data_IF_358250011713
#
_entry.id   IF_358250011713
#
_cell.length_a   1.000
_cell.length_b   1.000
_cell.length_c   1.000
_cell.angle_alpha   90.00
_cell.angle_beta   90.00
_cell.angle_gamma   90.00
#
_symmetry.space_group_name_H-M   'P 1'
#
loop_
_entity.id
_entity.type
_entity.pdbx_description
1 polymer ?
#
# COMPACT_ATOMS: atom_id res chain seq x y z
N UNK A 1 6.72 9.07 -10.29
CA UNK A 1 5.90 7.40 -11.44
C UNK A 1 4.88 7.27 -10.28
N UNK A 2 3.70 6.91 -10.74
CA UNK A 2 2.48 6.89 -10.07
C UNK A 2 2.20 5.04 -10.12
N UNK A 3 1.61 4.01 -9.01
CA UNK A 3 1.53 2.89 -9.12
C UNK A 3 -0.25 2.92 -8.55
N UNK A 4 -0.65 1.33 -9.47
CA UNK A 4 -1.86 1.70 -9.32
C UNK A 4 -2.62 0.23 -8.82
N UNK A 5 -3.08 -0.33 -7.89
CA UNK A 5 -3.47 -1.43 -7.08
C UNK A 5 -5.06 -1.44 -7.26
N UNK A 6 -5.82 -2.60 -7.87
CA UNK A 6 -6.86 -2.88 -7.81
C UNK A 6 -7.17 -3.84 -7.09
N UNK A 7 -8.24 -3.99 -6.68
CA UNK A 7 -9.52 -4.31 -5.54
C UNK A 7 -10.23 -4.91 -6.39
N UNK A 8 -11.42 -5.93 -5.57
CA UNK A 8 -12.78 -6.41 -6.15
C UNK A 8 -13.39 -4.65 -6.67
N UNK A 9 -13.39 -3.97 -5.26
CA UNK A 9 -14.10 -2.95 -5.25
C UNK A 9 -13.93 -1.39 -5.56
N UNK A 10 -12.30 -1.42 -5.65
CA UNK A 10 -11.86 0.24 -5.92
C UNK A 10 -10.60 0.04 -6.16
N UNK A 11 -10.24 0.96 -6.73
CA UNK A 11 -8.21 1.47 -7.42
C UNK A 11 -7.71 2.44 -6.74
N UNK A 12 -6.81 1.85 -5.45
CA UNK A 12 -5.69 2.53 -4.93
C UNK A 12 -4.63 2.98 -5.95
N UNK A 13 -4.26 4.30 -5.74
CA UNK A 13 -3.17 5.09 -6.24
C UNK A 13 -2.29 5.26 -5.35
N UNK A 14 -1.33 4.56 -5.54
CA UNK A 14 -0.13 5.02 -4.65
C UNK A 14 1.59 6.00 -5.32
N UNK A 15 1.41 7.19 -5.06
CA UNK A 15 2.36 7.93 -4.73
C UNK A 15 3.40 8.04 -4.74
N UNK A 16 4.80 6.82 -5.03
CA UNK A 16 5.85 7.00 -3.89
C UNK A 16 6.33 8.37 -3.87
N UNK A 17 6.69 9.18 -4.88
CA UNK A 17 7.31 10.57 -4.67
C UNK A 17 6.59 11.50 -3.76
N UNK A 18 5.34 11.34 -3.14
CA UNK A 18 5.03 12.08 -2.15
C UNK A 18 5.27 11.56 -0.47
N UNK A 19 5.76 10.20 -0.51
CA UNK A 19 6.23 9.44 0.71
C UNK A 19 7.40 10.03 1.60
N UNK A 20 6.86 10.32 3.02
CA UNK A 20 7.89 10.78 3.47
C UNK A 20 8.83 9.90 5.06
N UNK A 21 8.43 8.20 4.37
CA UNK A 21 9.31 7.26 4.86
C UNK A 21 9.44 7.12 6.27
N UNK A 22 7.98 8.38 7.17
CA UNK A 22 7.79 7.76 8.55
C UNK A 22 7.22 6.70 8.96
N UNK A 23 7.48 5.43 8.12
CA UNK A 23 7.33 4.36 8.50
C UNK A 23 5.62 3.96 8.97
N UNK A 24 4.78 4.86 9.32
CA UNK A 24 3.48 4.68 9.80
C UNK A 24 2.70 3.66 8.57
N UNK A 25 3.00 3.65 7.33
CA UNK A 25 2.09 2.75 6.65
C UNK A 25 2.96 1.00 7.36
N UNK A 26 3.36 0.77 7.70
CA UNK A 26 4.57 -0.26 7.85
C UNK A 26 4.13 -0.66 9.45
N UNK A 27 3.94 0.15 10.15
CA UNK A 27 3.58 -0.18 11.44
C UNK A 27 1.90 -0.28 11.57
N UNK A 28 1.16 0.10 11.06
CA UNK A 28 -0.17 0.59 11.71
C UNK A 28 -1.07 -0.67 10.28
N UNK A 29 -0.25 -0.84 9.25
CA UNK A 29 -0.69 -1.95 8.55
C UNK A 29 0.25 -2.78 8.16
N UNK A 30 0.86 -3.16 8.98
CA UNK A 30 2.21 -4.53 8.45
C UNK A 30 1.85 -5.86 7.29
N UNK A 31 0.30 -6.05 7.56
CA UNK A 31 0.11 -7.15 6.84
C UNK A 31 -0.30 -6.51 4.90
N UNK A 32 -0.15 -5.54 5.01
CA UNK A 32 -0.70 -4.51 4.25
C UNK A 32 0.82 -4.18 3.28
N UNK A 33 2.10 -3.61 3.98
CA UNK A 33 2.79 -2.75 3.70
C UNK A 33 4.22 -3.66 3.82
N UNK A 34 4.99 -4.10 2.56
CA UNK A 34 5.47 -5.28 2.54
C UNK A 34 7.68 -4.23 1.81
N UNK A 35 8.36 -3.56 2.69
CA UNK A 35 8.52 -3.01 1.70
C UNK A 35 10.03 -3.38 0.96
N UNK A 36 10.61 -5.00 1.62
CA UNK A 36 11.45 -5.57 0.95
C UNK A 36 10.51 -6.47 0.00
N UNK A 37 9.62 -6.84 -0.25
CA UNK A 37 8.63 -7.60 -1.44
C UNK A 37 8.11 -6.70 -2.57
N UNK A 38 8.23 -7.44 -3.93
CA UNK A 38 7.71 -6.76 -5.17
C UNK A 38 6.32 -8.01 -5.33
N UNK A 39 4.99 -7.45 -5.66
CA UNK A 39 4.40 -6.22 -5.01
C UNK A 39 4.88 -5.73 -3.68
N UNK A 40 5.37 -4.45 -3.46
CA UNK A 40 4.98 -3.82 -2.07
C UNK A 40 3.83 -3.64 -1.27
N UNK A 41 2.46 -3.14 -2.09
CA UNK A 41 1.46 -2.95 -1.57
C UNK A 41 0.72 -4.23 -1.98
N UNK A 42 -0.02 -4.57 -0.71
CA UNK A 42 -1.01 -5.91 -0.62
C UNK A 42 -2.09 -5.43 -0.57
N UNK A 43 -3.33 -4.31 -1.11
CA UNK A 43 -4.41 -4.04 -0.73
C UNK A 43 -5.84 -5.01 -0.18
N UNK A 44 -5.26 -6.02 -0.48
CA UNK A 44 -6.32 -7.44 -0.23
C UNK A 44 -6.24 -7.95 1.12
N UNK A 45 -5.16 -7.64 2.07
CA UNK A 45 -4.92 -7.71 3.31
C UNK A 45 -5.78 -6.47 4.09
N UNK A 46 -6.22 -5.58 3.68
CA UNK A 46 -6.93 -4.66 4.50
C UNK A 46 -8.96 -4.86 4.55
N UNK A 47 -9.40 -4.51 5.58
CA UNK A 47 -10.91 -4.52 5.22
C UNK A 47 -11.18 -3.05 5.21
N UNK A 48 -12.29 -2.98 4.49
CA UNK A 48 -13.18 -1.73 4.37
C UNK A 48 -14.41 -1.81 5.37
N UNK A 49 -14.39 -0.33 6.06
CA UNK A 49 -14.98 -0.27 6.98
C UNK A 49 -15.82 1.01 7.08
#
# INVERSE_FOLDING_TARGET
>A
MTKEYHTRDMTIIWQPEKCVHSANCVRLLPSVYHPEETPWVKPENATTQ
#
